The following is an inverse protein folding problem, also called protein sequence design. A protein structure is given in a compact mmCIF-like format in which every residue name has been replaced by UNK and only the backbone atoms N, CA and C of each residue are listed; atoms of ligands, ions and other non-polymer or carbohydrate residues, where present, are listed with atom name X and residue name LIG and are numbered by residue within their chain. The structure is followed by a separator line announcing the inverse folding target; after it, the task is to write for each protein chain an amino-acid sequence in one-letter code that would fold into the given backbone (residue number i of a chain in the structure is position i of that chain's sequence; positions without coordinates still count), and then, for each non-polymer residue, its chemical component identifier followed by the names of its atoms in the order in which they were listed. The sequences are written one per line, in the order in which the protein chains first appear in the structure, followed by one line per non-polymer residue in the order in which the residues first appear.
data_IF_792874210672
#
_entry.id   IF_792874210672
#
_cell.length_a   1.000
_cell.length_b   1.000
_cell.length_c   1.000
_cell.angle_alpha   90.00
_cell.angle_beta   90.00
_cell.angle_gamma   90.00
#
_symmetry.space_group_name_H-M   'P 1'
#
loop_
_entity.id
_entity.type
_entity.pdbx_description
1 polymer ?
#
# COMPACT_ATOMS: atom_id res chain seq x y z
N UNK A 1 -9.59 33.01 15.50
CA UNK A 1 -7.76 32.86 14.74
C UNK A 1 -7.85 31.59 13.75
N UNK A 2 -7.88 32.26 12.51
CA UNK A 2 -7.17 30.74 11.35
C UNK A 2 -5.64 30.55 11.79
N UNK A 3 -5.85 29.18 11.92
CA UNK A 3 -4.50 28.53 11.97
C UNK A 3 -4.02 28.43 11.11
N UNK A 4 -1.82 28.85 11.42
CA UNK A 4 -1.23 29.61 10.62
C UNK A 4 -0.89 28.51 9.40
N UNK A 5 -1.74 27.11 9.36
CA UNK A 5 -1.56 26.27 8.39
C UNK A 5 -2.63 26.20 7.30
N UNK A 6 -3.20 27.02 7.90
CA UNK A 6 -4.42 27.38 6.36
C UNK A 6 -4.21 28.58 5.29
N UNK A 7 -4.51 28.31 4.25
CA UNK A 7 -4.23 28.50 3.28
C UNK A 7 -5.14 29.12 2.14
N UNK A 8 -5.97 30.11 2.18
CA UNK A 8 -7.13 29.87 1.60
C UNK A 8 -7.32 30.26 0.08
N UNK A 9 -7.50 29.32 -0.70
CA UNK A 9 -7.68 29.08 -2.11
C UNK A 9 -7.79 30.30 -2.92
N UNK A 10 -6.84 31.46 -3.29
CA UNK A 10 -6.13 32.07 -4.56
C UNK A 10 -6.35 31.20 -5.44
N UNK A 11 -6.92 31.96 -7.09
CA UNK A 11 -7.01 31.30 -8.26
C UNK A 11 -4.91 31.10 -8.66
N UNK A 12 -4.86 29.61 -8.81
CA UNK A 12 -3.78 29.24 -9.08
C UNK A 12 -3.15 28.86 -10.63
N UNK A 13 -2.12 28.73 -11.23
CA UNK A 13 -1.79 28.41 -12.57
C UNK A 13 -2.01 27.34 -13.12
N UNK A 14 -1.72 27.08 -13.88
CA UNK A 14 -2.46 25.89 -14.13
C UNK A 14 -0.57 24.69 -14.11
N UNK A 15 -0.81 23.23 -14.45
CA UNK A 15 0.35 22.67 -13.91
C UNK A 15 1.10 23.11 -15.41
N UNK A 16 2.45 22.28 -14.79
CA UNK A 16 3.17 23.00 -16.02
C UNK A 16 3.18 21.88 -16.83
N UNK A 17 4.01 22.52 -18.25
CA UNK A 17 3.50 21.07 -19.57
C UNK A 17 4.43 19.99 -19.02
N UNK A 18 5.44 19.90 -18.17
CA UNK A 18 6.44 18.97 -17.69
C UNK A 18 5.27 17.92 -16.62
N UNK A 19 4.61 18.54 -15.72
CA UNK A 19 3.84 17.64 -14.50
C UNK A 19 2.83 17.19 -15.54
N UNK A 20 2.22 18.00 -16.54
CA UNK A 20 1.02 17.41 -17.51
C UNK A 20 2.03 15.61 -18.16
N UNK A 21 3.14 16.13 -18.75
CA UNK A 21 3.47 15.03 -19.39
C UNK A 21 4.13 14.11 -18.63
N UNK A 22 4.75 14.39 -17.62
CA UNK A 22 4.82 13.06 -16.35
C UNK A 22 3.70 12.28 -16.13
N UNK A 23 2.30 13.09 -15.54
CA UNK A 23 1.94 12.40 -15.10
C UNK A 23 0.84 11.36 -16.29
N UNK A 24 0.60 12.09 -17.82
CA UNK A 24 0.23 11.55 -18.92
C UNK A 24 0.91 10.06 -18.79
N UNK A 25 2.29 10.10 -18.50
CA UNK A 25 3.18 9.23 -18.81
C UNK A 25 2.62 7.98 -17.70
N UNK A 26 2.51 8.30 -16.91
CA UNK A 26 1.83 7.18 -15.10
C UNK A 26 0.99 6.86 -15.63
N UNK A 27 -0.58 7.66 -16.22
CA UNK A 27 -1.53 7.13 -16.17
C UNK A 27 -1.64 5.63 -17.67
N UNK A 28 -0.36 6.20 -18.61
CA UNK A 28 -0.64 5.41 -19.45
C UNK A 28 0.20 4.47 -19.22
N UNK A 29 1.64 4.14 -18.77
CA UNK A 29 2.21 2.89 -18.44
C UNK A 29 2.16 2.25 -17.16
N UNK A 30 1.19 2.87 -15.93
CA UNK A 30 0.78 2.70 -14.26
C UNK A 30 -0.67 1.76 -14.61
N UNK A 31 -1.65 2.79 -15.12
CA UNK A 31 -3.25 3.16 -14.40
C UNK A 31 -3.82 2.25 -15.53
N UNK A 32 -3.56 2.11 -16.66
CA UNK A 32 -3.87 1.58 -18.01
C UNK A 32 -3.77 0.02 -17.59
N UNK A 33 -2.58 -0.27 -18.20
CA UNK A 33 -2.12 -1.43 -18.17
C UNK A 33 -2.38 -2.52 -16.48
N UNK A 34 -1.91 -1.29 -16.14
CA UNK A 34 -2.31 -2.15 -14.49
C UNK A 34 -3.49 -2.80 -14.16
N UNK A 35 -4.65 -1.77 -14.17
CA UNK A 35 -5.77 -1.87 -14.58
C UNK A 35 -6.42 -3.10 -15.16
N UNK A 36 -6.24 -3.07 -16.50
CA UNK A 36 -6.25 -4.04 -18.03
C UNK A 36 -5.97 -5.44 -16.71
N UNK A 37 -4.48 -5.11 -16.38
CA UNK A 37 -4.52 -6.65 -15.75
C UNK A 37 -4.53 -7.12 -14.73
N UNK A 38 -4.89 -6.18 -13.39
CA UNK A 38 -5.44 -6.64 -12.29
C UNK A 38 -7.30 -7.50 -12.82
N UNK A 39 -7.31 -6.58 -13.91
CA UNK A 39 -8.91 -6.63 -14.13
C UNK A 39 -9.26 -8.18 -15.06
N UNK A 40 -8.18 -8.37 -15.81
CA UNK A 40 -8.07 -9.83 -15.98
C UNK A 40 -7.92 -11.02 -15.16
N UNK A 41 -6.88 -10.70 -14.27
CA UNK A 41 -7.05 -11.83 -13.09
C UNK A 41 -7.64 -12.01 -12.44
N UNK A 42 -8.94 -10.79 -12.08
CA UNK A 42 -10.14 -11.20 -11.42
C UNK A 42 -10.99 -11.71 -11.50
N UNK A 43 -11.36 -11.47 -13.54
CA UNK A 43 -12.46 -12.18 -13.91
C UNK A 43 -11.67 -13.35 -14.75
N UNK A 44 -10.62 -13.83 -14.41
CA UNK A 44 -9.84 -15.25 -14.67
C UNK A 44 -10.22 -16.09 -13.24
N UNK A 45 -9.84 -15.31 -12.28
CA UNK A 45 -10.58 -16.11 -10.78
C UNK A 45 -11.46 -16.81 -10.52
N UNK A 46 -12.50 -15.34 -10.97
CA UNK A 46 -13.80 -15.67 -10.89
C UNK A 46 -14.51 -16.59 -11.82
N UNK A 47 -13.85 -16.93 -13.02
CA UNK A 47 -14.30 -17.70 -14.26
C UNK A 47 -14.01 -19.10 -13.71
N UNK A 48 -12.85 -19.14 -12.55
CA UNK A 48 -11.79 -21.10 -12.52
C UNK A 48 -12.98 -21.22 -11.42
N UNK A 49 -13.16 -20.26 -10.17
CA UNK A 49 -13.66 -20.79 -9.03
C UNK A 49 -14.02 -19.90 -8.50
N UNK A 50 -15.87 -19.11 -8.95
CA UNK A 50 -16.73 -18.68 -8.42
C UNK A 50 -16.33 -18.50 -7.14
N UNK A 51 -17.03 -19.54 -6.35
CA UNK A 51 -17.10 -19.88 -4.98
C UNK A 51 -15.95 -19.08 -4.28
N UNK A 52 -14.80 -19.53 -4.49
CA UNK A 52 -13.39 -19.17 -3.47
C UNK A 52 -13.01 -17.51 -3.81
N UNK A 53 -13.17 -17.34 -5.28
CA UNK A 53 -13.06 -15.97 -5.68
C UNK A 53 -14.43 -14.76 -4.38
N UNK A 54 -15.11 -15.13 -4.57
CA UNK A 54 -16.55 -14.64 -4.02
C UNK A 54 -15.81 -14.39 -2.62
N UNK A 55 -15.52 -15.58 -1.92
CA UNK A 55 -15.10 -15.72 -0.29
C UNK A 55 -14.07 -15.15 -0.25
N UNK A 56 -13.20 -15.22 -1.01
CA UNK A 56 -11.75 -14.14 -0.57
C UNK A 56 -12.05 -13.15 -1.07
N UNK A 57 -12.77 -11.90 -2.38
CA UNK A 57 -13.47 -10.74 -1.84
C UNK A 57 -14.16 -10.83 -0.65
N UNK A 58 -14.99 -10.92 -0.08
CA UNK A 58 -15.42 -11.02 1.10
C UNK A 58 -14.46 -10.91 2.31
N UNK A 59 -13.61 -12.10 2.26
CA UNK A 59 -13.12 -11.81 3.47
C UNK A 59 -11.76 -10.74 3.36
N UNK A 60 -11.51 -10.39 2.42
CA UNK A 60 -10.36 -9.24 2.30
C UNK A 60 -11.30 -7.80 1.94
N UNK A 61 -12.29 -8.06 1.87
CA UNK A 61 -13.36 -6.70 2.45
C UNK A 61 -13.68 -6.60 3.64
N UNK A 62 -14.20 -7.85 4.53
CA UNK A 62 -14.08 -7.71 5.37
C UNK A 62 -13.35 -6.95 6.83
N UNK A 63 -11.74 -7.42 6.10
CA UNK A 63 -10.83 -7.72 6.96
C UNK A 63 -10.41 -5.77 6.30
N UNK A 64 -10.36 -5.07 5.09
CA UNK A 64 -10.19 -3.74 4.83
C UNK A 64 -10.90 -3.04 5.69
N UNK A 65 -12.53 -2.97 5.15
CA UNK A 65 -12.91 -1.79 5.72
C UNK A 65 -12.61 -1.09 7.17
N UNK A 66 -13.23 -2.12 7.55
CA UNK A 66 -12.18 -1.26 9.46
C UNK A 66 -11.20 -0.58 9.42
N UNK A 67 -10.07 -0.81 8.56
CA UNK A 67 -9.09 -0.09 9.05
C UNK A 67 -9.51 1.25 7.76
N UNK A 68 -10.09 1.38 6.80
CA UNK A 68 -10.42 2.50 6.08
C UNK A 68 -11.35 3.25 6.67
N UNK A 69 -12.37 2.50 7.24
CA UNK A 69 -13.40 3.53 8.21
C UNK A 69 -12.83 3.94 9.64
N UNK A 70 -11.68 3.46 9.88
CA UNK A 70 -11.00 3.90 11.03
C UNK A 70 -9.65 5.36 10.75
N UNK A 71 -9.43 5.29 9.43
CA UNK A 71 -8.51 6.05 8.99
C UNK A 71 -9.37 7.18 8.70
N UNK A 72 -10.31 7.06 8.18
CA UNK A 72 -11.50 8.05 7.45
C UNK A 72 -12.24 9.06 8.88
N UNK A 73 -12.22 8.17 10.05
CA UNK A 73 -13.00 8.34 11.14
C UNK A 73 -11.64 9.47 11.67
N UNK A 74 -10.25 9.09 11.50
CA UNK A 74 -9.51 10.63 11.71
C UNK A 74 -9.34 11.36 10.97
N UNK A 75 -9.42 11.82 9.86
CA UNK A 75 -10.12 12.60 8.69
C UNK A 75 -11.19 13.23 8.98
N UNK A 76 -12.03 12.93 9.90
CA UNK A 76 -13.63 12.75 9.52
C UNK A 76 -13.74 14.81 10.11
N UNK A 77 -12.54 15.62 10.43
CA UNK A 77 -12.71 16.67 10.74
C UNK A 77 -12.72 18.21 9.60
N UNK A 78 -11.63 17.42 8.79
CA UNK A 78 -11.49 17.83 7.34
C UNK A 78 -11.56 16.91 5.92
N UNK A 79 -12.81 16.30 5.63
CA UNK A 79 -12.98 15.08 4.90
C UNK A 79 -12.63 15.51 3.30
N UNK A 80 -11.75 14.91 3.42
CA UNK A 80 -11.70 14.63 1.50
C UNK A 80 -12.43 14.39 0.54
N UNK A 81 -12.40 14.67 -0.82
CA UNK A 81 -13.68 14.09 -1.82
C UNK A 81 -13.59 12.70 -1.39
N UNK A 82 -14.81 11.92 -1.72
CA UNK A 82 -15.12 10.67 -1.70
C UNK A 82 -14.18 10.15 -2.99
N UNK A 83 -14.55 10.97 -4.34
CA UNK A 83 -14.01 10.38 -5.65
C UNK A 83 -12.49 10.23 -5.42
N UNK A 84 -11.78 10.96 -4.65
CA UNK A 84 -10.17 10.79 -4.79
C UNK A 84 -9.37 9.81 -3.63
N UNK A 85 -10.74 9.49 -2.42
CA UNK A 85 -10.22 8.53 -1.78
C UNK A 85 -10.32 7.03 -2.23
N UNK A 86 -11.68 7.34 -3.07
CA UNK A 86 -11.88 5.72 -4.38
C UNK A 86 -11.20 5.89 -5.06
N UNK A 87 -10.41 6.89 -5.67
CA UNK A 87 -9.18 6.85 -6.86
C UNK A 87 -8.07 6.14 -6.21
N UNK A 88 -7.64 6.71 -4.94
CA UNK A 88 -6.09 6.24 -4.17
C UNK A 88 -6.91 5.10 -4.01
N UNK A 89 -7.52 4.25 -3.38
CA UNK A 89 -8.00 2.94 -2.93
C UNK A 89 -7.58 2.07 -4.57
N UNK A 90 -8.66 2.24 -5.44
CA UNK A 90 -8.61 2.14 -6.87
C UNK A 90 -7.05 1.86 -7.47
N UNK A 91 -6.53 3.08 -7.36
CA UNK A 91 -4.92 3.11 -7.84
C UNK A 91 -4.37 1.98 -7.21
N UNK A 92 -4.09 1.99 -5.81
CA UNK A 92 -3.59 0.46 -5.26
C UNK A 92 -3.81 -0.62 -5.39
N UNK A 93 -5.60 -0.90 -5.72
CA UNK A 93 -5.91 -2.67 -6.08
C UNK A 93 -5.62 -2.91 -7.17
N UNK A 94 -5.66 -1.51 -8.16
CA UNK A 94 -5.52 -2.28 -9.67
C UNK A 94 -4.41 -1.64 -10.18
N UNK A 95 -4.13 -0.12 -10.23
CA UNK A 95 -2.79 0.17 -10.86
C UNK A 95 -1.28 -0.34 -10.98
N UNK A 96 -1.59 -0.16 -9.41
CA UNK A 96 -0.04 -0.59 -8.90
C UNK A 96 -0.08 -1.83 -8.50
N UNK A 97 -1.06 -2.86 -8.04
CA UNK A 97 -0.76 -4.14 -8.01
C UNK A 97 -0.72 -4.82 -9.72
N UNK A 98 -1.56 -4.98 -10.41
CA UNK A 98 -1.58 -5.09 -11.57
C UNK A 98 -0.01 -5.35 -12.32
N UNK A 99 0.56 -4.10 -12.68
CA UNK A 99 1.83 -4.02 -12.68
C UNK A 99 2.97 -4.29 -12.05
N UNK A 100 2.64 -4.74 -10.54
CA UNK A 100 3.65 -4.91 -9.78
C UNK A 100 3.52 -6.78 -10.07
N UNK A 101 2.30 -7.07 -10.47
CA UNK A 101 2.63 -8.70 -10.59
C UNK A 101 3.32 -9.19 -12.12
N UNK A 102 3.61 -8.28 -13.08
CA UNK A 102 4.18 -8.53 -14.01
C UNK A 102 5.38 -8.18 -13.88
N UNK A 103 5.63 -7.16 -13.35
CA UNK A 103 7.35 -6.92 -12.78
C UNK A 103 7.76 -7.57 -12.15
N UNK A 104 7.33 -7.98 -10.97
CA UNK A 104 8.09 -9.08 -10.16
C UNK A 104 8.29 -10.33 -10.82
N UNK A 105 7.32 -10.94 -11.37
CA UNK A 105 7.25 -12.37 -12.30
C UNK A 105 8.48 -12.23 -13.18
N UNK A 106 8.37 -11.27 -14.13
CA UNK A 106 9.75 -11.00 -14.77
C UNK A 106 10.90 -10.74 -14.37
N UNK A 107 11.61 -10.24 -13.18
CA UNK A 107 12.43 -9.82 -11.92
C UNK A 107 12.63 -11.83 -12.16
N UNK A 108 11.97 -12.07 -11.39
CA UNK A 108 11.95 -13.18 -10.83
C UNK A 108 12.91 -14.56 -12.46
N UNK A 109 12.26 -14.28 -13.67
CA UNK A 109 12.56 -14.66 -14.37
C UNK A 109 13.71 -14.58 -15.03
N UNK A 110 14.49 -13.63 -14.63
CA UNK A 110 15.63 -12.86 -15.55
C UNK A 110 16.22 -12.85 -14.28
N UNK A 111 16.45 -13.44 -12.91
CA UNK A 111 17.14 -13.45 -12.25
C UNK A 111 17.38 -15.19 -12.37
N UNK A 112 16.05 -15.76 -12.40
CA UNK A 112 16.45 -17.23 -12.94
C UNK A 112 17.20 -17.40 -13.99
N UNK A 113 17.50 -16.91 -15.17
CA UNK A 113 18.26 -17.27 -15.94
C UNK A 113 19.73 -16.52 -15.52
N UNK A 114 20.08 -15.74 -15.04
CA UNK A 114 21.15 -15.02 -14.53
C UNK A 114 21.77 -15.94 -13.59
N UNK A 115 21.06 -16.54 -12.75
CA UNK A 115 21.78 -17.54 -11.35
C UNK A 115 21.49 -18.61 -12.08
N UNK A 116 20.75 -19.55 -12.70
CA UNK A 116 20.53 -21.04 -12.95
C UNK A 116 19.71 -21.34 -11.68
N UNK A 117 18.94 -20.73 -10.97
CA UNK A 117 18.81 -21.17 -9.78
C UNK A 117 16.78 -20.16 -9.05
N UNK A 118 16.06 -21.24 -9.83
CA UNK A 118 14.53 -20.49 -9.67
C UNK A 118 14.43 -20.08 -7.84
N UNK A 119 14.95 -20.46 -7.30
CA UNK A 119 14.35 -20.94 -5.50
C UNK A 119 15.43 -19.85 -4.80
N UNK A 120 16.18 -19.09 -5.61
CA UNK A 120 17.07 -18.16 -5.06
C UNK A 120 16.25 -16.46 -5.82
N UNK A 121 16.09 -16.80 -7.18
CA UNK A 121 15.67 -15.50 -7.94
C UNK A 121 13.94 -15.40 -6.92
N UNK A 122 13.15 -16.11 -6.82
CA UNK A 122 12.25 -15.85 -5.99
C UNK A 122 11.97 -15.22 -5.07
N UNK A 123 13.14 -15.37 -4.29
CA UNK A 123 13.74 -15.49 -2.61
C UNK A 123 14.12 -13.93 -3.22
N UNK A 124 14.90 -13.21 -4.56
CA UNK A 124 15.52 -11.87 -4.20
C UNK A 124 13.88 -10.89 -4.46
N UNK A 125 13.23 -11.95 -5.19
CA UNK A 125 11.87 -11.29 -5.77
C UNK A 125 11.23 -11.02 -4.63
N UNK A 126 10.82 -11.43 -3.86
CA UNK A 126 10.14 -11.43 -2.81
C UNK A 126 10.58 -10.63 -2.01
N UNK A 127 11.91 -10.72 -1.03
CA UNK A 127 12.62 -10.17 -0.25
C UNK A 127 12.97 -8.72 -0.79
N UNK A 128 13.37 -7.99 -1.81
CA UNK A 128 13.98 -7.14 -2.33
C UNK A 128 13.11 -6.59 -3.47
N UNK A 129 12.98 -7.14 -4.62
CA UNK A 129 12.21 -6.88 -5.89
C UNK A 129 10.84 -5.72 -5.74
N UNK A 130 10.11 -7.02 -5.42
CA UNK A 130 9.00 -6.74 -4.71
C UNK A 130 8.42 -5.52 -4.06
N UNK A 131 9.51 -5.34 -2.79
CA UNK A 131 8.92 -4.11 -1.97
C UNK A 131 9.57 -2.79 -2.61
N UNK A 132 10.70 -2.56 -3.86
CA UNK A 132 10.71 -1.78 -4.32
C UNK A 132 9.80 -1.74 -5.57
N UNK A 133 9.60 -2.40 -6.50
CA UNK A 133 8.85 -2.43 -7.35
C UNK A 133 7.46 -1.92 -6.79
N UNK A 134 6.73 -2.68 -5.78
CA UNK A 134 5.46 -2.34 -5.15
C UNK A 134 5.22 -0.70 -4.74
N UNK A 135 5.95 -0.21 -3.83
CA UNK A 135 5.73 0.57 -3.20
C UNK A 135 6.47 1.97 -3.89
N UNK A 136 7.33 2.08 -5.00
CA UNK A 136 7.39 2.52 -6.48
C UNK A 136 5.89 2.69 -7.17
N UNK A 137 5.63 1.47 -7.33
CA UNK A 137 4.60 1.70 -8.17
C UNK A 137 2.76 2.44 -7.54
N UNK A 138 2.62 2.36 -6.49
CA UNK A 138 2.29 3.12 -5.25
C UNK A 138 2.47 4.48 -4.85
N UNK A 139 3.80 4.41 -4.66
CA UNK A 139 4.02 6.12 -5.10
C UNK A 139 3.71 7.02 -6.03
N UNK A 140 3.56 6.31 -6.86
CA UNK A 140 3.27 7.30 -8.06
C UNK A 140 1.86 7.77 -7.96
N UNK A 141 0.83 6.99 -7.31
CA UNK A 141 -0.59 7.26 -7.19
C UNK A 141 -0.31 9.14 -6.36
N UNK A 142 0.68 9.26 -5.23
CA UNK A 142 0.83 10.20 -4.64
C UNK A 142 1.49 11.43 -5.48
N UNK A 143 2.51 11.03 -6.35
CA UNK A 143 2.92 11.88 -7.66
C UNK A 143 1.38 12.53 -8.51
N UNK A 144 0.55 11.80 -9.01
CA UNK A 144 -0.49 12.25 -9.58
C UNK A 144 -1.20 13.37 -8.67
N UNK A 145 -1.25 12.96 -7.36
CA UNK A 145 -1.88 13.78 -6.48
C UNK A 145 -1.22 15.16 -6.31
N UNK A 146 -0.07 15.11 -6.19
CA UNK A 146 0.73 16.30 -5.94
C UNK A 146 0.90 16.57 -7.37
N UNK A 147 0.96 16.37 -8.84
CA UNK A 147 0.94 16.85 -9.98
C UNK A 147 -0.34 17.91 -10.39
N UNK A 148 -2.09 17.20 -10.28
CA UNK A 148 -2.86 17.52 -10.26
C UNK A 148 -3.94 17.54 -9.45
N UNK A 149 -3.94 17.28 -8.41
CA UNK A 149 -4.77 17.51 -7.29
C UNK A 149 -4.19 18.09 -5.61
N UNK A 150 -3.13 18.40 -6.09
CA UNK A 150 -1.98 19.39 -5.06
C UNK A 150 -3.08 20.26 -3.63
N UNK A 151 -4.21 20.34 -4.37
CA UNK A 151 -5.21 21.47 -3.96
C UNK A 151 -5.80 20.80 -2.62
N UNK A 152 -5.99 19.30 -2.88
CA UNK A 152 -6.65 18.03 -1.68
C UNK A 152 -5.62 17.33 -0.94
N UNK A 153 -4.19 18.27 -1.20
CA UNK A 153 -2.93 18.03 -0.06
C UNK A 153 -2.75 19.33 0.32
N UNK A 154 -3.45 19.69 1.42
CA UNK A 154 -2.80 20.60 2.26
C UNK A 154 -2.23 20.81 3.75
N UNK A 155 -1.92 19.38 4.21
CA UNK A 155 -1.53 19.01 5.29
C UNK A 155 -0.71 17.46 5.40
N UNK A 156 -0.06 17.00 6.31
CA UNK A 156 0.52 15.80 6.60
C UNK A 156 -0.33 14.54 6.49
N UNK A 157 -1.48 15.25 7.61
CA UNK A 157 -2.82 13.47 7.50
C UNK A 157 -3.68 13.33 6.26
N UNK A 158 -3.66 14.63 5.09
CA UNK A 158 -4.09 13.91 4.22
C UNK A 158 -3.12 13.20 3.00
N UNK A 159 -1.98 13.74 3.28
CA UNK A 159 -0.90 12.60 2.53
C UNK A 159 -0.87 10.92 3.26
N UNK A 160 -1.07 10.85 4.83
CA UNK A 160 -1.22 10.13 5.43
C UNK A 160 -2.51 9.30 5.02
N UNK A 161 -3.59 9.80 4.43
CA UNK A 161 -4.93 9.29 4.65
C UNK A 161 -4.89 8.71 3.11
N UNK A 162 -4.15 9.48 1.80
CA UNK A 162 -4.23 8.99 0.48
C UNK A 162 -3.40 8.17 0.54
N UNK A 163 -2.06 7.95 1.14
CA UNK A 163 -0.70 7.04 1.44
C UNK A 163 -1.27 5.36 1.47
N UNK A 164 -2.16 5.93 2.67
CA UNK A 164 -2.89 4.32 3.38
C UNK A 164 -3.64 4.24 2.80
N UNK A 165 -4.35 4.60 1.58
CA UNK A 165 -5.75 4.03 1.23
C UNK A 165 -5.06 3.13 0.09
N UNK A 166 -3.95 3.95 -0.94
CA UNK A 166 -3.33 2.99 -1.71
C UNK A 166 -3.01 1.95 -1.13
N UNK A 167 -1.99 2.06 -0.18
CA UNK A 167 -1.42 0.65 0.45
C UNK A 167 -2.53 -0.08 0.94
N UNK A 168 -4.01 0.51 1.05
CA UNK A 168 -4.82 -0.73 1.64
C UNK A 168 -5.66 -1.37 0.18
N UNK A 169 -5.82 -0.38 -0.90
CA UNK A 169 -6.23 -1.03 -2.06
C UNK A 169 -5.53 -1.98 -2.79
N UNK A 170 -3.87 -1.64 -2.50
CA UNK A 170 -3.35 -2.97 -2.96
C UNK A 170 -3.22 -4.12 -1.92
N UNK A 171 -3.14 -3.86 -0.63
CA UNK A 171 -3.39 -5.18 0.31
C UNK A 171 -4.50 -6.00 0.08
N UNK A 172 -5.28 -5.37 -0.01
CA UNK A 172 -6.91 -5.53 -0.76
C UNK A 172 -7.20 -6.77 -1.89
N UNK A 173 -6.69 -6.35 -3.03
CA UNK A 173 -6.53 -7.09 -4.15
C UNK A 173 -5.77 -8.44 -4.22
N UNK A 174 -4.20 -7.81 -3.39
CA UNK A 174 -3.26 -8.85 -3.09
C UNK A 174 -3.81 -9.77 -2.07
N UNK A 175 -4.40 -9.93 -1.12
CA UNK A 175 -4.99 -10.71 -0.58
C UNK A 175 -6.25 -11.24 -1.24
N UNK A 176 -6.81 -11.18 -1.92
CA UNK A 176 -7.78 -12.00 -2.58
C UNK A 176 -7.11 -13.10 -3.47
N UNK A 177 -6.12 -12.87 -4.35
CA UNK A 177 -5.15 -13.74 -4.73
C UNK A 177 -4.79 -14.69 -3.69
N UNK A 178 -4.50 -14.48 -2.73
CA UNK A 178 -3.66 -15.16 -2.19
C UNK A 178 -4.70 -15.95 -0.99
N UNK A 179 -6.02 -15.42 -1.00
CA UNK A 179 -6.91 -16.34 -0.21
C UNK A 179 -7.59 -17.11 -1.22
N UNK A 180 -7.50 -17.07 -2.46
CA UNK A 180 -7.71 -17.67 -3.64
C UNK A 180 -7.38 -18.97 -3.48
N UNK A 181 -5.44 -18.86 -3.54
CA UNK A 181 -4.72 -19.65 -3.57
C UNK A 181 -4.72 -20.72 -2.50
N UNK A 182 -5.09 -20.17 -1.17
CA UNK A 182 -5.19 -21.02 0.23
C UNK A 182 -6.51 -21.56 0.48
N UNK A 183 -7.89 -20.80 -0.43
CA UNK A 183 -8.89 -21.53 -0.42
C UNK A 183 -8.42 -23.00 -1.62
N UNK A 184 -7.55 -22.94 -2.07
CA UNK A 184 -7.56 -24.57 -2.98
C UNK A 184 -7.23 -25.62 -1.84
N UNK A 185 -6.53 -25.21 -1.02
CA UNK A 185 -5.75 -26.13 -0.13
C UNK A 185 -7.28 -26.26 1.32
N UNK A 186 -8.00 -25.27 0.99
CA UNK A 186 -9.02 -25.39 2.17
C UNK A 186 -9.75 -24.24 2.87
N UNK A 187 -10.85 -24.32 3.50
CA UNK A 187 -11.16 -23.21 4.10
C UNK A 187 -10.51 -22.85 5.71
N UNK A 188 -9.74 -23.46 5.92
CA UNK A 188 -9.18 -23.70 7.60
C UNK A 188 -8.04 -22.89 7.02
N UNK A 189 -7.36 -23.18 5.48
CA UNK A 189 -6.08 -22.30 5.01
C UNK A 189 -6.16 -21.20 4.58
N UNK A 190 -7.24 -20.86 4.24
CA UNK A 190 -8.10 -19.84 3.97
C UNK A 190 -7.97 -18.48 4.69
N UNK A 191 -8.81 -19.08 5.87
CA UNK A 191 -9.10 -18.26 7.00
C UNK A 191 -7.89 -18.15 7.89
N UNK A 192 -6.99 -18.82 8.11
CA UNK A 192 -5.52 -18.99 8.20
C UNK A 192 -4.92 -17.79 8.15
N UNK A 193 -4.82 -17.24 6.90
CA UNK A 193 -4.04 -16.77 5.99
C UNK A 193 -4.47 -15.17 5.99
N UNK A 194 -5.79 -15.23 6.02
CA UNK A 194 -6.27 -13.94 6.28
C UNK A 194 -6.55 -13.65 7.66
N UNK A 195 -6.67 -14.60 8.74
CA UNK A 195 -6.44 -14.09 10.33
C UNK A 195 -4.79 -13.22 10.36
N UNK A 196 -3.94 -13.67 9.79
CA UNK A 196 -2.65 -13.26 9.53
C UNK A 196 -2.21 -12.10 8.54
N UNK A 197 -2.88 -12.08 7.31
CA UNK A 197 -2.73 -10.93 6.54
C UNK A 197 -3.61 -9.93 6.56
N UNK A 198 -5.18 -10.20 6.95
CA UNK A 198 -6.12 -9.06 7.02
C UNK A 198 -6.20 -8.41 8.39
N UNK A 199 -6.16 -9.73 9.54
CA UNK A 199 -6.24 -8.85 11.16
C UNK A 199 -5.18 -8.47 11.65
N UNK A 200 -4.06 -9.39 11.36
CA UNK A 200 -2.90 -9.24 12.21
C UNK A 200 -1.97 -8.19 12.12
N UNK A 201 -1.93 -8.55 10.49
CA UNK A 201 -0.97 -7.36 10.00
C UNK A 201 -1.61 -6.35 8.87
N UNK A 202 -2.86 -6.66 9.10
CA UNK A 202 -3.30 -5.32 8.05
C UNK A 202 -3.59 -4.05 7.95
N UNK A 203 -3.36 -3.34 8.97
CA UNK A 203 -2.91 -1.84 9.28
C UNK A 203 -1.68 -1.77 9.04
N UNK A 204 -0.91 -2.54 9.96
CA UNK A 204 1.00 -2.44 10.04
C UNK A 204 1.91 -2.76 8.67
N UNK A 205 0.93 -3.38 7.85
CA UNK A 205 1.83 -4.04 6.35
C UNK A 205 1.40 -2.52 5.10
N UNK A 206 0.98 -2.97 4.38
CA UNK A 206 1.18 -2.02 3.00
C UNK A 206 0.83 -0.31 3.16
N UNK A 207 -0.50 -0.75 4.26
CA UNK A 207 -1.08 0.39 4.46
C UNK A 207 -0.15 1.47 5.26
N UNK A 208 0.39 1.20 6.20
CA UNK A 208 1.13 1.81 7.34
C UNK A 208 2.37 2.22 6.12
N UNK A 209 3.36 1.18 5.12
CA UNK A 209 4.83 1.43 4.25
C UNK A 209 4.13 2.48 3.35
N UNK A 210 2.85 2.26 2.98
CA UNK A 210 2.61 3.38 1.38
C UNK A 210 1.94 5.26 2.50
N UNK A 211 1.44 4.06 3.93
CA UNK A 211 1.43 5.59 4.65
C UNK A 211 2.55 6.39 4.98
N UNK A 212 3.54 6.01 5.08
CA UNK A 212 5.22 6.41 5.15
C UNK A 212 5.43 7.62 4.05
N UNK A 213 5.25 7.12 2.68
CA UNK A 213 5.28 7.49 2.09
C UNK A 213 4.32 8.71 1.88
N UNK A 214 3.18 8.55 2.28
CA UNK A 214 2.55 10.00 2.66
C UNK A 214 2.72 10.58 3.54
N UNK A 215 3.34 10.55 4.68
CA UNK A 215 4.03 11.12 5.64
C UNK A 215 4.98 12.54 5.01
N UNK A 216 6.02 11.68 4.27
CA UNK A 216 6.80 12.31 3.61
C UNK A 216 6.14 13.61 2.61
N UNK A 217 5.65 12.87 1.48
CA UNK A 217 4.74 14.26 0.95
C UNK A 217 3.76 14.74 1.30
N UNK A 218 3.35 15.12 2.31
CA UNK A 218 2.57 16.30 3.46
C UNK A 218 3.33 16.80 4.03
N UNK A 219 4.30 16.55 4.41
CA UNK A 219 5.70 17.41 5.26
C UNK A 219 6.16 18.13 3.86
N UNK A 220 6.47 17.35 2.64
CA UNK A 220 7.08 18.61 1.64
C UNK A 220 5.86 19.55 1.08
N UNK A 221 4.59 19.17 1.61
CA UNK A 221 3.54 19.95 0.72
C UNK A 221 3.46 21.42 1.71
N UNK A 222 3.89 21.01 3.31
CA UNK A 222 3.46 22.27 3.75
C UNK A 222 5.21 22.63 4.70
N UNK A 223 6.37 22.48 3.90
CA UNK A 223 7.68 22.88 4.41
C UNK A 223 7.67 24.24 3.62
N UNK A 224 8.44 25.19 3.91
CA UNK A 224 8.99 26.04 3.49
C UNK A 224 10.63 26.28 2.53
N UNK A 225 11.32 25.28 3.45
CA UNK A 225 12.23 24.93 3.10
C UNK A 225 12.85 23.87 1.96
N UNK A 226 13.71 24.27 0.45
CA UNK A 226 13.48 23.41 -0.33
C UNK A 226 14.23 21.83 0.28
N UNK A 227 14.79 22.02 1.21
CA UNK A 227 15.54 20.56 1.57
C UNK A 227 14.51 19.67 2.00
N UNK A 228 13.69 20.56 3.02
CA UNK A 228 12.67 19.35 3.55
C UNK A 228 11.96 18.99 2.32
N UNK A 229 11.42 19.35 1.37
CA UNK A 229 10.44 19.12 0.26
C UNK A 229 11.06 18.18 -0.66
N UNK A 230 12.32 17.77 -0.58
CA UNK A 230 12.73 17.11 -1.33
C UNK A 230 13.23 15.75 -0.33
N UNK A 231 13.96 16.13 0.31
CA UNK A 231 14.12 14.67 1.01
C UNK A 231 12.61 14.20 1.81
N UNK A 232 11.97 14.73 2.42
CA UNK A 232 11.13 14.51 3.31
C UNK A 232 10.27 13.53 2.40
N UNK A 233 9.90 13.47 1.30
CA UNK A 233 9.18 12.02 0.17
C UNK A 233 10.09 11.13 -0.16
N UNK A 234 11.17 11.07 0.05
CA UNK A 234 12.15 9.93 -0.16
C UNK A 234 12.62 9.74 0.99
N UNK A 235 12.60 10.40 2.14
CA UNK A 235 12.97 9.74 3.60
C UNK A 235 11.54 8.72 3.84
N UNK A 236 10.26 9.01 3.59
CA UNK A 236 9.10 8.53 3.81
C UNK A 236 8.78 7.23 2.66
N UNK A 237 9.52 7.67 1.79
CA UNK A 237 9.82 6.27 0.59
C UNK A 237 10.61 4.90 1.04
N UNK A 238 11.53 5.57 1.25
CA UNK A 238 12.63 4.50 1.75
C UNK A 238 12.28 3.89 2.88
N UNK A 239 11.45 4.60 3.96
CA UNK A 239 10.99 4.05 5.37
C UNK A 239 9.68 2.84 4.49
N UNK A 240 8.97 3.39 3.38
CA UNK A 240 8.01 2.52 3.38
C UNK A 240 8.61 1.04 2.52
N UNK A 241 9.89 1.09 1.79
CA UNK A 241 10.69 0.04 1.34
C UNK A 241 11.43 -0.81 2.40
N UNK A 242 11.88 -0.24 2.97
CA UNK A 242 12.43 -0.77 4.25
C UNK A 242 11.67 -1.65 5.24
N UNK A 243 10.52 -1.03 5.66
CA UNK A 243 9.44 -1.50 6.35
C UNK A 243 8.97 -2.91 5.83
N UNK A 244 8.93 -2.34 4.72
CA UNK A 244 7.99 -3.90 3.59
C UNK A 244 9.17 -4.94 3.54
N UNK A 245 10.59 -4.62 3.42
CA UNK A 245 11.65 -5.61 3.53
C UNK A 245 12.09 -6.59 4.63
N UNK A 246 11.72 -5.41 5.71
CA UNK A 246 11.89 -5.95 6.92
C UNK A 246 11.10 -7.08 7.60
N UNK A 247 9.37 -6.67 6.79
CA UNK A 247 8.47 -7.73 6.97
C UNK A 247 8.35 -9.07 5.83
N UNK A 248 9.45 -8.92 4.91
CA UNK A 248 9.17 -10.52 3.62
C UNK A 248 10.60 -10.72 4.45
N UNK A 249 11.45 -10.42 4.81
CA UNK A 249 12.75 -11.40 5.67
C UNK A 249 12.79 -11.85 6.81
N UNK A 250 11.78 -11.29 7.55
CA UNK A 250 11.42 -11.73 8.90
C UNK A 250 10.52 -12.37 9.19
N UNK A 251 9.19 -12.34 8.54
CA UNK A 251 7.92 -12.69 8.99
C UNK A 251 8.01 -14.59 9.24
N UNK A 252 8.68 -14.61 8.18
CA UNK A 252 8.44 -16.16 7.72
C UNK A 252 9.33 -16.72 8.79
N UNK A 253 10.41 -16.16 9.25
CA UNK A 253 11.24 -17.42 10.11
C UNK A 253 10.80 -17.07 11.78
N UNK A 254 10.03 -15.54 11.96
CA UNK A 254 9.49 -15.86 12.96
C UNK A 254 8.08 -16.85 12.85
N UNK A 255 7.48 -16.75 11.88
CA UNK A 255 6.25 -17.90 12.37
C UNK A 255 6.53 -19.41 12.45
N UNK A 256 7.76 -20.14 11.23
CA UNK A 256 8.30 -20.90 11.54
C UNK A 256 8.93 -21.34 12.57
N UNK A 257 9.77 -20.65 13.56
CA UNK A 257 9.71 -20.85 14.96
C UNK A 257 8.90 -21.65 15.96
N UNK A 258 7.61 -21.48 15.44
CA UNK A 258 6.63 -21.75 16.35
C UNK A 258 5.62 -22.63 15.68
N UNK A 259 5.84 -23.81 14.73
CA UNK A 259 6.12 -25.06 14.15
C UNK A 259 4.77 -24.77 13.91
N UNK A 260 4.09 -24.18 13.09
CA UNK A 260 2.70 -24.41 12.47
C UNK A 260 1.51 -24.60 13.33
N UNK A 261 0.39 -24.34 12.73
CA UNK A 261 -0.71 -24.72 13.64
C UNK A 261 -0.85 -23.59 14.71
N UNK A 262 -2.47 -23.90 15.64
CA UNK A 262 -2.55 -22.71 16.60
C UNK A 262 -1.38 -21.68 17.48
N UNK A 263 -0.30 -22.18 17.59
CA UNK A 263 0.88 -21.39 17.90
C UNK A 263 1.52 -20.61 17.36
N UNK A 264 1.74 -20.81 16.19
CA UNK A 264 1.74 -19.79 15.12
C UNK A 264 0.90 -19.14 14.44
N UNK A 265 -0.61 -18.99 14.83
CA UNK A 265 -1.25 -18.14 13.91
C UNK A 265 -2.17 -17.29 15.57
N UNK A 266 -1.91 -18.34 16.79
CA UNK A 266 -2.24 -16.89 18.04
C UNK A 266 -1.36 -16.67 18.85
N UNK A 267 -0.24 -16.58 18.54
CA UNK A 267 1.34 -16.39 19.41
C UNK A 267 2.21 -15.70 18.15
N UNK A 268 2.66 -16.84 17.03
CA UNK A 268 3.81 -16.40 16.02
C UNK A 268 3.21 -14.91 15.20
N UNK A 269 1.72 -15.14 14.76
CA UNK A 269 1.53 -13.99 13.66
C UNK A 269 1.43 -12.54 14.68
N UNK A 270 1.03 -12.11 15.55
CA UNK A 270 0.97 -11.53 16.82
C UNK A 270 2.30 -10.86 16.92
N UNK A 271 3.18 -11.79 17.19
CA UNK A 271 4.65 -11.59 17.59
C UNK A 271 5.41 -10.67 16.86
N UNK A 272 4.99 -11.26 15.11
CA UNK A 272 5.98 -10.87 14.02
C UNK A 272 5.08 -9.50 13.87
N UNK A 273 4.05 -9.15 13.79
CA UNK A 273 3.39 -7.96 13.86
C UNK A 273 3.91 -6.81 14.89
N UNK A 274 4.01 -7.48 15.67
CA UNK A 274 4.65 -6.38 16.80
C UNK A 274 5.96 -6.16 17.05
N UNK A 275 6.75 -6.99 16.69
CA UNK A 275 8.20 -6.55 16.39
C UNK A 275 8.19 -6.38 14.99
N UNK A 276 7.69 -6.52 13.89
CA UNK A 276 8.47 -5.81 12.70
C UNK A 276 7.38 -4.53 12.06
N UNK A 277 6.42 -4.51 12.87
CA UNK A 277 5.21 -3.46 12.05
C UNK A 277 5.26 -2.14 13.06
N UNK A 278 5.09 -2.88 14.11
CA UNK A 278 4.83 -1.90 15.38
C UNK A 278 5.25 -0.36 15.14
N UNK A 279 6.88 -0.69 14.84
CA UNK A 279 7.94 0.59 15.29
C UNK A 279 7.37 1.52 13.69
N UNK A 280 6.96 0.88 12.87
CA UNK A 280 6.40 1.89 11.30
C UNK A 280 5.35 2.52 11.92
N UNK A 281 4.12 1.73 12.09
CA UNK A 281 2.77 1.85 12.39
C UNK A 281 2.88 3.11 13.37
N UNK A 282 3.84 3.07 14.55
CA UNK A 282 4.10 4.13 15.28
C UNK A 282 4.52 5.05 15.06
N UNK A 283 5.27 5.28 14.08
CA UNK A 283 5.49 6.80 13.25
C UNK A 283 4.07 7.13 12.60
N UNK A 284 3.53 6.51 11.95
CA UNK A 284 2.25 6.67 11.07
C UNK A 284 1.33 7.51 12.36
N UNK A 285 0.86 6.62 13.56
CA UNK A 285 -0.10 7.14 14.95
C UNK A 285 0.24 8.23 15.41
N UNK A 286 1.79 8.49 15.74
CA UNK A 286 2.23 9.41 16.09
C UNK A 286 2.42 10.93 15.22
N UNK A 287 2.21 10.69 13.82
CA UNK A 287 2.21 11.97 13.12
C UNK A 287 0.66 12.08 12.79
N UNK A 288 -0.51 11.03 12.84
CA UNK A 288 -1.97 11.11 13.41
C UNK A 288 -2.09 12.35 14.41
N UNK A 289 -1.73 11.44 15.36
CA UNK A 289 -2.10 12.35 16.81
C UNK A 289 -1.90 13.44 16.40
N UNK A 290 -0.41 14.12 16.01
CA UNK A 290 0.46 15.50 15.84
C UNK A 290 -0.51 16.46 15.34
N UNK A 291 -0.92 15.87 13.86
CA UNK A 291 -1.89 16.37 13.10
C UNK A 291 -2.94 16.54 13.34
N UNK A 292 -3.66 15.64 13.75
CA UNK A 292 -5.23 15.29 14.51
C UNK A 292 -5.58 16.74 15.22
N UNK A 293 -6.35 17.66 14.70
CA UNK A 293 -7.33 18.55 15.37
C UNK A 293 -8.04 18.17 15.64
N UNK A 294 -8.20 18.87 17.02
CA UNK A 294 -9.81 18.67 18.03
C UNK A 294 -10.74 19.46 16.91
#
# INVERSE_FOLDING_TARGET
MASPLHRPWGARPAPSASATLLVSAIVLLVAIPGAAWSGTHAVHVLLTDPVLAILAALLATATTVPYAALLLWFDRHEQEPFWLLTASFLWGATAATGVALVLNDAVTALGELATGDHDTAVRFTIVFAAPLVEESLKATALVVLLAWFREHLDGVLDGVVYGTLVGLGFAWFENVLYYVAAGTEGPTAMLGLAWVRGVVSGVGSHATFTGLTGVGVGLARIARDRWVRVAAPAVGFAAAIVAHVVWNVYSGEILDAFGGGPATLLVGAPLAAILLQAPFLSILLVVMGLTWRH
#
